data_IF_358364872142
#
_entry.id   IF_358364872142
#
_cell.length_a   1.000
_cell.length_b   1.000
_cell.length_c   1.000
_cell.angle_alpha   90.00
_cell.angle_beta   90.00
_cell.angle_gamma   90.00
#
_symmetry.space_group_name_H-M   'P 1'
#
loop_
_entity.id
_entity.type
_entity.pdbx_description
1 polymer ?
#
# COMPACT_ATOMS: atom_id res chain seq x y z
N UNK A 1 -76.20 -51.02 -4.02
CA UNK A 1 -75.69 -51.91 -3.08
C UNK A 1 -74.20 -51.33 -3.28
N UNK A 2 -73.25 -50.67 -2.20
CA UNK A 2 -71.88 -50.32 -2.36
C UNK A 2 -70.89 -49.40 -2.68
N UNK A 3 -71.26 -48.31 -2.52
CA UNK A 3 -70.23 -47.71 -1.55
C UNK A 3 -69.11 -47.42 -2.26
N UNK A 4 -68.63 -45.89 -2.36
CA UNK A 4 -67.80 -45.64 -2.94
C UNK A 4 -66.68 -44.66 -2.01
N UNK A 5 -65.36 -44.89 -2.42
CA UNK A 5 -63.85 -44.82 -1.44
C UNK A 5 -63.38 -43.66 -2.53
N UNK A 6 -63.41 -42.37 -1.63
CA UNK A 6 -62.46 -41.18 -2.44
C UNK A 6 -61.09 -41.45 -1.70
N UNK A 7 -60.53 -41.50 -2.74
CA UNK A 7 -58.76 -41.53 -2.69
C UNK A 7 -58.07 -39.78 -3.19
N UNK A 8 -57.50 -39.50 -1.82
CA UNK A 8 -57.11 -37.83 -1.58
C UNK A 8 -55.51 -38.29 -2.30
N UNK A 9 -55.38 -37.33 -3.38
CA UNK A 9 -54.37 -37.37 -3.76
C UNK A 9 -53.83 -35.75 -3.26
N UNK A 10 -52.71 -36.24 -2.24
CA UNK A 10 -51.72 -35.35 -2.12
C UNK A 10 -50.66 -34.58 -3.13
N UNK A 11 -51.14 -33.38 -3.22
CA UNK A 11 -50.25 -32.47 -4.08
C UNK A 11 -49.04 -32.25 -3.47
N UNK A 12 -47.98 -32.98 -3.64
CA UNK A 12 -46.58 -32.70 -2.91
C UNK A 12 -45.95 -30.99 -3.96
N UNK A 13 -46.40 -30.07 -3.58
CA UNK A 13 -45.75 -28.86 -4.23
C UNK A 13 -44.13 -28.56 -3.17
N UNK A 14 -43.37 -29.21 -4.50
CA UNK A 14 -41.35 -28.88 -4.28
C UNK A 14 -41.31 -27.22 -5.19
N UNK A 15 -41.36 -27.08 -3.60
CA UNK A 15 -40.46 -25.83 -3.86
C UNK A 15 -39.10 -25.67 -3.92
N UNK A 16 -38.83 -25.49 -5.44
CA UNK A 16 -37.38 -25.42 -5.52
C UNK A 16 -36.84 -23.88 -5.52
N UNK A 17 -35.67 -23.89 -4.33
CA UNK A 17 -35.06 -22.31 -4.39
C UNK A 17 -33.84 -22.28 -5.08
N UNK A 18 -34.45 -21.49 -6.04
CA UNK A 18 -33.80 -21.38 -6.99
C UNK A 18 -32.23 -20.27 -5.92
N UNK A 19 -30.87 -20.80 -5.46
CA UNK A 19 -30.36 -20.03 -4.60
C UNK A 19 -29.38 -19.18 -6.69
N UNK A 20 -29.94 -18.26 -6.70
CA UNK A 20 -28.85 -17.16 -7.32
C UNK A 20 -27.82 -17.03 -7.53
N UNK A 21 -26.55 -17.94 -7.59
CA UNK A 21 -25.61 -17.41 -7.75
C UNK A 21 -25.42 -15.72 -8.05
N UNK A 22 -25.11 -14.98 -7.79
CA UNK A 22 -24.54 -13.66 -7.84
C UNK A 22 -23.13 -13.63 -8.28
N UNK A 23 -23.14 -13.76 -8.99
CA UNK A 23 -21.67 -14.04 -9.50
C UNK A 23 -21.26 -12.46 -9.43
N UNK A 24 -20.54 -12.34 -8.64
CA UNK A 24 -19.92 -11.05 -8.16
C UNK A 24 -18.60 -10.73 -9.09
N UNK A 25 -18.71 -10.02 -10.59
CA UNK A 25 -18.04 -9.76 -11.36
C UNK A 25 -17.02 -8.96 -10.37
N UNK A 26 -15.35 -9.97 -10.65
CA UNK A 26 -14.49 -8.96 -10.22
C UNK A 26 -14.42 -7.60 -10.50
N UNK A 27 -13.76 -6.67 -9.32
CA UNK A 27 -13.95 -5.26 -9.96
C UNK A 27 -12.87 -5.02 -10.81
N UNK A 28 -13.53 -4.70 -12.17
CA UNK A 28 -12.64 -4.14 -12.89
C UNK A 28 -11.47 -3.25 -12.49
N UNK A 29 -10.14 -3.53 -12.79
CA UNK A 29 -9.17 -2.79 -12.49
C UNK A 29 -9.63 -1.47 -12.42
N UNK A 30 -9.36 -0.71 -11.98
CA UNK A 30 -9.44 1.15 -11.88
C UNK A 30 -8.33 1.35 -13.20
N UNK A 31 -9.40 2.15 -13.96
CA UNK A 31 -8.14 2.82 -15.00
C UNK A 31 -6.94 3.01 -14.62
N UNK A 32 -6.11 3.20 -14.97
CA UNK A 32 -4.94 3.34 -14.93
C UNK A 32 -4.68 4.99 -14.58
N UNK A 33 -4.72 5.48 -13.50
CA UNK A 33 -4.61 7.16 -13.37
C UNK A 33 -3.96 7.71 -14.82
N UNK A 34 -4.70 8.59 -15.44
CA UNK A 34 -4.06 9.19 -16.78
C UNK A 34 -2.95 10.08 -16.18
N UNK A 35 -1.70 9.93 -16.05
CA UNK A 35 -0.73 10.69 -16.00
C UNK A 35 -0.92 11.85 -16.65
N UNK A 36 -1.58 12.74 -16.12
CA UNK A 36 -1.18 14.80 -16.21
C UNK A 36 0.08 14.65 -17.16
N UNK A 37 0.28 15.30 -18.16
CA UNK A 37 1.19 16.02 -18.83
C UNK A 37 2.00 17.17 -17.51
N UNK A 38 3.40 17.10 -18.06
CA UNK A 38 4.30 17.52 -17.09
C UNK A 38 3.95 19.31 -16.91
N UNK A 39 3.36 19.65 -15.77
CA UNK A 39 2.48 20.68 -15.07
C UNK A 39 3.57 21.99 -16.37
N UNK A 40 2.75 23.55 -16.42
CA UNK A 40 3.48 24.16 -17.05
C UNK A 40 4.69 24.54 -16.42
N UNK A 41 5.90 25.37 -16.61
CA UNK A 41 6.62 25.85 -16.33
C UNK A 41 7.47 25.05 -15.18
N UNK A 42 7.21 23.51 -15.24
CA UNK A 42 8.29 22.52 -14.88
C UNK A 42 8.84 22.25 -15.94
N UNK A 43 10.51 22.63 -15.46
CA UNK A 43 11.63 22.15 -16.92
C UNK A 43 11.15 20.46 -17.18
N UNK A 44 11.37 20.22 -18.54
CA UNK A 44 11.05 18.85 -18.97
C UNK A 44 12.08 18.05 -18.53
N UNK A 45 11.40 16.57 -18.15
CA UNK A 45 12.03 15.53 -17.24
C UNK A 45 12.80 14.75 -17.88
N UNK A 46 14.13 14.13 -17.11
CA UNK A 46 14.89 14.01 -18.07
C UNK A 46 14.90 12.35 -18.70
N UNK A 47 15.29 12.05 -19.90
CA UNK A 47 16.02 11.04 -20.45
C UNK A 47 16.61 9.97 -19.58
N UNK A 48 15.86 9.24 -19.54
CA UNK A 48 16.27 7.49 -18.78
C UNK A 48 16.27 6.48 -19.86
N UNK A 49 17.37 5.32 -19.93
CA UNK A 49 17.58 4.53 -20.45
C UNK A 49 16.83 3.20 -20.41
N UNK A 50 16.07 3.33 -19.26
CA UNK A 50 15.12 2.16 -18.78
C UNK A 50 13.93 1.98 -19.20
N UNK A 51 13.61 0.58 -19.74
CA UNK A 51 12.70 0.41 -20.27
C UNK A 51 10.78 1.15 -19.72
N UNK A 52 10.95 1.05 -18.63
CA UNK A 52 9.78 1.90 -17.96
C UNK A 52 10.69 1.95 -16.72
N UNK A 53 10.00 3.31 -16.45
CA UNK A 53 10.37 3.90 -15.53
C UNK A 53 9.28 4.90 -14.60
N UNK A 54 9.27 4.98 -13.21
CA UNK A 54 8.39 6.03 -12.43
C UNK A 54 9.38 6.59 -11.69
N UNK A 55 8.61 7.96 -11.31
CA UNK A 55 8.84 8.41 -9.91
C UNK A 55 7.11 9.16 -9.34
N UNK A 56 7.80 8.93 -8.01
CA UNK A 56 6.07 9.32 -7.04
C UNK A 56 6.40 10.30 -5.95
N UNK A 57 5.66 10.82 -5.86
CA UNK A 57 5.75 11.57 -4.25
C UNK A 57 5.37 10.29 -2.95
N UNK A 58 6.37 9.75 -2.72
CA UNK A 58 5.64 9.00 -1.33
C UNK A 58 4.34 8.72 -0.81
N UNK A 59 4.19 9.99 -0.03
CA UNK A 59 3.40 9.87 1.00
C UNK A 59 2.19 10.63 0.05
N UNK A 60 1.74 11.19 -0.81
CA UNK A 60 0.30 11.49 -1.86
C UNK A 60 0.48 10.43 -2.83
N UNK A 61 1.15 9.67 -3.08
CA UNK A 61 1.33 8.42 -4.25
C UNK A 61 1.09 9.40 -5.98
N UNK A 62 1.29 10.39 -6.00
CA UNK A 62 1.01 11.26 -7.28
C UNK A 62 2.63 11.26 -7.78
N UNK A 63 1.81 11.17 -8.85
CA UNK A 63 3.00 10.55 -10.12
C UNK A 63 3.51 11.81 -10.76
N UNK A 64 4.53 11.69 -10.35
CA UNK A 64 5.56 12.92 -10.72
C UNK A 64 6.54 13.05 -12.41
N UNK A 65 6.60 11.45 -12.89
CA UNK A 65 6.98 11.10 -14.01
C UNK A 65 6.70 9.93 -14.07
N UNK A 66 6.57 9.64 -15.64
CA UNK A 66 5.92 7.84 -16.08
C UNK A 66 6.65 7.84 -17.52
N UNK A 67 7.16 6.65 -17.88
CA UNK A 67 7.65 6.29 -19.00
C UNK A 67 7.54 4.54 -18.76
N UNK A 68 6.48 4.27 -19.92
CA UNK A 68 6.03 2.98 -20.11
C UNK A 68 5.71 2.22 -18.70
N UNK A 69 5.20 3.22 -18.07
CA UNK A 69 5.10 2.56 -16.26
C UNK A 69 4.24 1.46 -16.02
N UNK A 70 3.15 1.38 -16.91
CA UNK A 70 1.98 0.08 -16.78
C UNK A 70 2.29 -0.97 -17.47
N UNK A 71 3.57 -1.31 -18.14
CA UNK A 71 3.72 -2.10 -19.26
C UNK A 71 4.94 -3.17 -18.13
N UNK A 72 4.19 -4.39 -18.24
CA UNK A 72 4.49 -5.63 -17.31
C UNK A 72 5.50 -5.90 -18.19
N UNK A 73 6.50 -6.11 -17.19
CA UNK A 73 7.93 -6.28 -17.10
C UNK A 73 8.70 -7.65 -15.95
N UNK A 74 9.48 -8.33 -16.38
CA UNK A 74 10.18 -9.17 -15.54
C UNK A 74 10.79 -7.66 -14.31
N UNK A 75 10.52 -8.57 -12.77
CA UNK A 75 10.47 -7.81 -11.93
C UNK A 75 12.33 -7.83 -11.23
N UNK A 76 12.74 -9.29 -11.71
CA UNK A 76 13.86 -9.60 -10.81
C UNK A 76 13.93 -10.08 -9.39
N UNK A 77 14.92 -9.39 -8.89
CA UNK A 77 15.11 -9.77 -7.45
C UNK A 77 13.87 -8.17 -6.29
N UNK A 78 13.28 -7.49 -7.17
CA UNK A 78 12.34 -6.33 -6.74
C UNK A 78 11.63 -7.00 -6.14
N UNK A 79 10.96 -7.90 -6.71
CA UNK A 79 10.11 -9.13 -6.02
C UNK A 79 9.79 -9.18 -4.79
N UNK A 80 11.27 -9.69 -4.02
CA UNK A 80 11.34 -9.35 -2.96
C UNK A 80 11.07 -8.40 -1.66
N UNK A 81 10.08 -7.55 -2.53
CA UNK A 81 9.40 -6.11 -1.96
C UNK A 81 8.28 -7.01 -0.88
N UNK A 82 7.63 -7.53 -2.30
CA UNK A 82 6.29 -8.13 -1.75
C UNK A 82 6.36 -9.89 -1.01
N UNK A 83 8.00 -9.94 -1.16
CA UNK A 83 8.02 -11.20 0.02
C UNK A 83 8.27 -10.67 1.08
N UNK A 84 8.73 -9.47 1.23
CA UNK A 84 8.89 -9.10 2.91
C UNK A 84 7.82 -8.35 3.15
N UNK A 85 6.81 -7.71 2.58
CA UNK A 85 5.79 -7.49 2.94
C UNK A 85 4.80 -8.57 3.97
N UNK A 86 4.24 -9.74 3.25
CA UNK A 86 3.92 -10.95 3.10
C UNK A 86 4.32 -11.69 4.79
N UNK A 87 5.77 -11.51 5.14
CA UNK A 87 6.74 -11.98 6.23
C UNK A 87 6.07 -11.14 7.26
N UNK A 88 6.08 -9.44 6.89
CA UNK A 88 6.43 -8.74 8.04
C UNK A 88 4.63 -8.90 8.80
N UNK A 89 3.86 -8.95 7.89
CA UNK A 89 2.58 -9.24 8.06
C UNK A 89 1.79 -10.32 8.62
N UNK A 90 2.47 -11.55 8.31
CA UNK A 90 2.48 -12.81 9.13
C UNK A 90 2.68 -13.79 10.26
N UNK A 91 4.17 -13.17 10.45
CA UNK A 91 4.85 -13.81 11.34
C UNK A 91 5.51 -13.10 12.60
N UNK A 92 6.09 -13.20 13.89
CA UNK A 92 7.09 -12.38 14.18
C UNK A 92 8.07 -12.18 13.82
N UNK A 93 9.32 -11.54 13.95
CA UNK A 93 10.98 -11.49 13.81
C UNK A 93 11.14 -12.14 14.48
N UNK A 94 11.41 -12.52 15.37
CA UNK A 94 12.09 -12.94 16.62
C UNK A 94 11.49 -14.49 16.37
N UNK A 95 10.86 -15.45 15.18
CA UNK A 95 10.50 -16.68 15.43
C UNK A 95 11.35 -17.49 14.16
N UNK A 96 11.46 -19.08 15.01
CA UNK A 96 12.40 -19.45 14.55
C UNK A 96 12.22 -20.19 13.14
N UNK A 97 13.08 -20.14 12.29
CA UNK A 97 12.64 -20.92 10.66
C UNK A 97 14.04 -21.93 10.35
N UNK A 98 13.70 -22.91 10.38
CA UNK A 98 14.33 -24.28 9.62
C UNK A 98 15.04 -24.04 8.69
N UNK A 99 16.24 -24.38 7.71
CA UNK A 99 16.49 -23.81 6.32
C UNK A 99 16.12 -25.32 5.98
N UNK A 100 15.06 -25.36 4.64
CA UNK A 100 14.47 -27.24 4.71
C UNK A 100 16.60 -27.09 3.67
N UNK A 101 16.09 -28.62 2.69
CA UNK A 101 16.93 -28.75 1.79
C UNK A 101 16.74 -28.12 0.06
N UNK A 102 15.55 -28.02 0.43
CA UNK A 102 14.69 -26.96 -0.99
C UNK A 102 15.34 -25.53 -0.86
N UNK A 103 15.45 -24.77 -0.13
CA UNK A 103 15.74 -23.69 0.56
C UNK A 103 17.31 -23.65 0.46
N UNK A 104 17.73 -24.14 1.28
CA UNK A 104 19.60 -23.68 0.53
C UNK A 104 19.66 -24.35 -0.56
N UNK A 105 19.39 -25.50 -1.30
CA UNK A 105 19.77 -25.26 -2.58
C UNK A 105 19.43 -24.75 -3.96
N UNK A 106 18.32 -23.53 -3.06
CA UNK A 106 17.79 -22.35 -4.41
C UNK A 106 18.81 -21.75 -4.35
N UNK A 107 18.87 -21.60 -6.35
CA UNK A 107 20.20 -21.29 -6.98
C UNK A 107 19.88 -19.63 -7.01
N UNK A 108 21.11 -18.81 -7.71
CA UNK A 108 21.10 -17.84 -7.89
C UNK A 108 21.97 -17.04 -6.64
N UNK A 109 21.49 -15.68 -6.51
CA UNK A 109 21.82 -14.79 -5.11
C UNK A 109 21.20 -15.40 -3.70
N UNK A 110 22.37 -15.93 -2.84
CA UNK A 110 22.23 -17.05 -1.83
C UNK A 110 22.93 -15.87 -0.69
N UNK A 111 21.93 -16.51 0.61
CA UNK A 111 22.90 -16.52 2.10
C UNK A 111 23.88 -18.25 2.32
N UNK A 112 24.63 -17.69 2.78
CA UNK A 112 25.55 -18.82 3.10
C UNK A 112 24.27 -19.90 4.24
N UNK A 113 23.33 -20.21 3.79
CA UNK A 113 22.72 -21.16 4.52
C UNK A 113 22.87 -22.28 4.32
N UNK A 114 23.03 -23.21 5.42
CA UNK A 114 22.99 -24.68 5.53
C UNK A 114 21.66 -25.50 5.82
N UNK A 115 21.14 -26.52 5.03
CA UNK A 115 19.95 -27.41 5.32
C UNK A 115 20.14 -27.75 6.81
N UNK A 116 19.03 -27.65 7.91
CA UNK A 116 19.10 -27.55 9.46
C UNK A 116 19.45 -26.43 10.04
N UNK A 117 19.72 -25.70 9.58
CA UNK A 117 20.33 -24.71 10.10
C UNK A 117 18.71 -23.39 10.84
N UNK A 118 18.78 -23.16 11.89
CA UNK A 118 17.82 -22.31 12.74
C UNK A 118 18.62 -20.95 12.34
N UNK A 119 17.44 -20.20 11.92
CA UNK A 119 17.45 -18.64 11.82
C UNK A 119 16.43 -17.99 12.29
N UNK A 120 16.08 -16.68 12.86
CA UNK A 120 15.08 -16.26 13.17
C UNK A 120 14.49 -15.33 11.65
N UNK A 121 13.23 -15.48 11.54
CA UNK A 121 12.53 -14.60 10.56
C UNK A 121 13.29 -13.04 10.16
N UNK A 122 13.66 -12.05 11.22
CA UNK A 122 14.29 -10.89 11.36
C UNK A 122 15.64 -11.63 10.86
N UNK A 123 16.19 -12.44 10.96
CA UNK A 123 17.81 -12.39 10.26
C UNK A 123 17.77 -13.27 8.75
N UNK A 124 16.72 -13.68 8.75
CA UNK A 124 16.15 -13.95 6.56
C UNK A 124 16.29 -12.96 6.37
N UNK A 125 15.19 -12.33 6.81
CA UNK A 125 14.59 -10.76 6.21
C UNK A 125 16.13 -10.11 5.71
N UNK A 126 16.95 -9.63 6.82
CA UNK A 126 18.03 -8.96 6.66
C UNK A 126 19.28 -9.31 5.45
N UNK A 127 18.89 -10.44 5.01
CA UNK A 127 20.05 -11.18 4.30
C UNK A 127 19.22 -11.06 3.29
N UNK A 128 17.67 -11.69 3.22
CA UNK A 128 16.94 -11.02 1.63
C UNK A 128 16.85 -9.81 1.10
N UNK A 129 16.78 -8.94 2.08
CA UNK A 129 17.10 -7.09 1.22
C UNK A 129 17.98 -6.57 1.35
N UNK A 130 18.99 -6.77 1.95
CA UNK A 130 20.47 -6.79 1.72
C UNK A 130 21.38 -7.74 1.03
N UNK A 131 21.55 -8.66 0.86
CA UNK A 131 22.18 -9.43 0.08
C UNK A 131 21.32 -9.97 -1.26
N UNK A 132 20.02 -10.18 -1.18
CA UNK A 132 19.17 -10.33 -2.16
C UNK A 132 18.94 -12.14 -2.26
N UNK A 133 19.21 -12.46 -0.86
CA UNK A 133 18.75 -14.20 -0.61
C UNK A 133 17.94 -14.92 -1.16
N UNK A 134 17.75 -15.70 -2.42
CA UNK A 134 16.62 -16.62 -2.89
C UNK A 134 16.40 -17.69 -1.69
N UNK A 135 17.70 -17.90 -1.33
CA UNK A 135 17.46 -19.29 0.06
C UNK A 135 16.27 -18.75 1.18
N UNK A 136 17.05 -17.38 1.62
CA UNK A 136 16.04 -16.95 2.14
C UNK A 136 14.46 -16.74 2.19
N UNK A 137 14.43 -16.43 1.06
CA UNK A 137 12.74 -16.47 0.54
C UNK A 137 12.17 -17.61 0.70
N UNK A 138 13.14 -18.64 0.14
CA UNK A 138 12.03 -19.92 -0.18
C UNK A 138 12.02 -20.39 1.20
N UNK A 139 12.86 -20.49 1.95
CA UNK A 139 13.00 -20.45 3.58
C UNK A 139 11.85 -20.32 4.64
N UNK A 140 11.94 -18.83 4.39
CA UNK A 140 10.59 -18.14 4.87
C UNK A 140 9.49 -18.42 3.96
N UNK A 141 9.02 -18.86 3.26
CA UNK A 141 8.46 -18.92 2.24
C UNK A 141 7.19 -20.75 2.68
N UNK A 142 8.54 -21.58 2.88
CA UNK A 142 8.05 -22.96 3.44
C UNK A 142 7.85 -22.60 5.00
N UNK A 143 8.49 -22.03 5.64
CA UNK A 143 7.87 -21.68 6.95
C UNK A 143 6.66 -21.02 6.90
N UNK A 144 6.09 -20.13 6.43
CA UNK A 144 4.85 -19.35 6.51
C UNK A 144 3.61 -20.37 6.06
N UNK A 145 3.83 -20.83 4.91
CA UNK A 145 3.03 -21.20 3.96
C UNK A 145 3.00 -22.94 3.78
N UNK A 146 3.99 -23.50 4.13
CA UNK A 146 4.28 -25.02 4.23
C UNK A 146 5.43 -25.25 2.97
N UNK A 147 4.83 -24.65 1.75
CA UNK A 147 5.81 -24.69 0.31
C UNK A 147 5.73 -22.80 -0.34
N UNK A 148 6.44 -23.28 -1.13
CA UNK A 148 7.17 -21.63 -1.62
C UNK A 148 5.87 -21.52 -2.57
N UNK A 149 4.77 -22.67 -3.04
CA UNK A 149 3.92 -22.23 -4.10
C UNK A 149 2.38 -21.69 -3.36
N UNK A 150 2.16 -22.05 -2.03
CA UNK A 150 1.30 -21.50 -1.28
C UNK A 150 1.64 -20.03 -0.74
N UNK A 151 2.76 -19.77 -0.02
CA UNK A 151 3.12 -18.73 -0.44
C UNK A 151 3.06 -17.66 -1.68
N UNK A 152 3.59 -18.09 -2.72
CA UNK A 152 3.35 -17.33 -3.76
C UNK A 152 2.16 -17.06 -4.02
N UNK A 153 1.02 -17.20 -4.04
CA UNK A 153 -0.65 -17.23 -3.70
C UNK A 153 -0.40 -16.33 -2.40
N UNK A 154 -0.22 -16.13 -1.60
CA UNK A 154 -0.20 -15.15 -0.10
C UNK A 154 0.19 -13.90 -1.58
N UNK A 155 1.37 -14.06 -1.77
CA UNK A 155 1.97 -12.22 -2.33
C UNK A 155 0.79 -12.34 -3.20
N UNK A 156 0.34 -12.69 -4.41
CA UNK A 156 -0.60 -12.14 -5.49
C UNK A 156 -1.74 -11.83 -4.95
N UNK A 157 -2.20 -12.35 -3.98
CA UNK A 157 -3.83 -11.66 -3.04
C UNK A 157 -3.27 -10.42 -2.56
N UNK A 158 -1.87 -10.85 -2.20
CA UNK A 158 -1.77 -9.35 -1.05
C UNK A 158 -1.25 -8.49 -2.03
N UNK A 159 -0.66 -8.27 -3.18
CA UNK A 159 -0.20 -7.26 -4.42
C UNK A 159 -2.25 -7.12 -4.78
N UNK A 160 -2.66 -7.67 -5.01
CA UNK A 160 -4.14 -7.46 -5.68
C UNK A 160 -4.58 -6.39 -4.26
N UNK A 161 -4.71 -6.60 -2.93
CA UNK A 161 -5.21 -6.34 -2.15
C UNK A 161 -4.79 -4.80 -1.97
N UNK A 162 -3.72 -4.46 -2.44
CA UNK A 162 -2.39 -2.88 -2.25
C UNK A 162 -2.97 -2.26 -4.01
N UNK A 163 -3.96 -3.35 -4.60
CA UNK A 163 -3.89 -1.95 -5.88
C UNK A 163 -2.89 -2.37 -6.79
N UNK A 164 -1.73 -3.33 -6.65
CA UNK A 164 -1.19 -3.74 -8.05
C UNK A 164 -1.54 -4.99 -8.99
N UNK A 165 -2.83 -4.87 -9.69
CA UNK A 165 -3.31 -5.36 -10.50
C UNK A 165 -3.05 -5.83 -12.06
N UNK A 166 -1.67 -5.11 -12.51
CA UNK A 166 -0.79 -5.52 -13.29
C UNK A 166 0.17 -6.23 -12.82
N UNK A 167 0.55 -7.16 -11.65
CA UNK A 167 1.07 -7.52 -10.71
C UNK A 167 1.07 -9.57 -10.73
N UNK A 168 2.40 -10.38 -11.20
CA UNK A 168 1.80 -11.52 -11.25
C UNK A 168 3.22 -12.68 -10.59
N UNK A 169 3.47 -12.72 -9.66
CA UNK A 169 4.32 -13.71 -9.32
C UNK A 169 4.02 -15.12 -9.55
N UNK A 170 5.46 -15.63 -9.57
CA UNK A 170 5.49 -17.86 -9.79
C UNK A 170 6.27 -17.82 -9.00
N UNK A 171 7.16 -17.15 -8.20
CA UNK A 171 7.86 -17.69 -6.89
C UNK A 171 8.74 -15.94 -6.03
N UNK A 172 9.21 -16.84 -4.85
CA UNK A 172 9.44 -15.33 -3.99
C UNK A 172 10.49 -14.74 -4.14
N UNK A 173 11.43 -15.10 -4.98
CA UNK A 173 12.71 -14.10 -5.08
C UNK A 173 13.07 -13.63 -6.26
N UNK A 174 12.06 -13.92 -7.36
CA UNK A 174 12.44 -12.83 -8.45
C UNK A 174 13.16 -13.73 -9.49
N UNK A 175 13.89 -14.81 -9.61
CA UNK A 175 13.64 -15.36 -10.80
C UNK A 175 13.04 -15.54 -11.81
N UNK A 176 13.61 -14.81 -13.20
CA UNK A 176 12.72 -15.11 -14.44
C UNK A 176 12.49 -15.90 -14.88
N UNK A 177 10.94 -16.50 -14.78
CA UNK A 177 9.68 -17.35 -15.61
C UNK A 177 8.65 -17.06 -16.07
N UNK A 178 8.29 -17.56 -17.16
CA UNK A 178 7.20 -17.31 -17.92
C UNK A 178 5.71 -17.01 -16.78
N UNK A 179 5.17 -15.76 -17.37
CA UNK A 179 4.16 -15.23 -16.22
C UNK A 179 4.62 -14.66 -14.87
N UNK A 180 6.07 -14.24 -15.00
CA UNK A 180 6.58 -13.40 -13.89
C UNK A 180 6.75 -12.40 -13.84
N UNK A 181 6.02 -11.58 -13.85
CA UNK A 181 6.04 -9.87 -14.01
C UNK A 181 5.53 -8.99 -13.11
N UNK A 182 5.55 -7.76 -13.35
CA UNK A 182 5.08 -6.10 -12.53
C UNK A 182 5.13 -5.02 -13.53
N UNK A 183 4.99 -4.15 -12.94
CA UNK A 183 4.79 -3.13 -13.70
C UNK A 183 5.66 -1.62 -12.62
N UNK A 184 6.61 -0.69 -13.53
CA UNK A 184 6.95 -0.17 -12.49
C UNK A 184 5.77 0.58 -11.40
N UNK A 185 4.64 0.71 -11.82
CA UNK A 185 3.85 1.71 -11.41
C UNK A 185 2.84 0.56 -10.10
N UNK A 186 3.15 -0.37 -10.31
CA UNK A 186 2.46 -1.29 -9.03
C UNK A 186 3.84 -1.45 -8.24
N UNK A 187 5.02 -2.07 -8.68
CA UNK A 187 5.95 -1.33 -7.99
C UNK A 187 6.27 -0.64 -7.10
N UNK A 188 5.88 0.62 -7.44
CA UNK A 188 5.95 2.05 -6.69
C UNK A 188 5.13 2.06 -5.82
N UNK A 189 3.45 1.49 -6.00
CA UNK A 189 2.75 1.15 -4.90
C UNK A 189 3.19 -0.04 -4.14
N UNK A 190 3.73 -0.99 -4.36
CA UNK A 190 4.04 -1.83 -3.33
C UNK A 190 5.22 -1.90 -2.49
N UNK A 191 6.10 -0.72 -3.00
CA UNK A 191 7.30 -0.39 -2.01
C UNK A 191 6.54 0.99 -1.46
N UNK A 192 6.02 1.65 -2.04
CA UNK A 192 4.94 3.30 -0.91
C UNK A 192 4.73 2.18 0.56
N UNK A 193 3.79 1.78 0.08
CA UNK A 193 3.43 0.28 1.28
C UNK A 193 4.68 0.18 2.27
N UNK A 194 5.16 -0.85 1.67
CA UNK A 194 6.59 -1.18 2.35
C UNK A 194 7.22 -0.75 3.16
N UNK A 195 7.57 0.66 2.97
CA UNK A 195 7.94 1.97 3.55
C UNK A 195 7.48 2.19 4.72
N UNK A 196 5.95 2.07 5.06
CA UNK A 196 5.64 2.40 6.15
C UNK A 196 5.49 0.98 7.36
N UNK A 197 6.17 0.25 6.80
CA UNK A 197 6.73 -0.83 7.84
C UNK A 197 8.06 -0.40 8.60
N UNK A 198 8.09 -0.19 10.10
CA UNK A 198 9.38 0.19 10.47
C UNK A 198 10.30 -1.01 10.36
N UNK A 199 10.21 -1.87 10.27
CA UNK A 199 11.25 -2.97 9.90
C UNK A 199 11.79 -3.26 8.94
N UNK A 200 10.85 -2.96 7.87
CA UNK A 200 11.05 -3.04 6.16
C UNK A 200 11.86 -1.77 5.91
N UNK A 201 11.76 -0.57 6.27
CA UNK A 201 12.34 0.40 6.49
C UNK A 201 13.50 0.41 6.79
N UNK A 202 13.91 0.06 8.21
CA UNK A 202 15.00 0.36 9.04
C UNK A 202 15.79 -0.64 8.32
N UNK A 203 15.74 -1.59 7.29
CA UNK A 203 16.15 -2.80 6.84
C UNK A 203 17.19 -2.60 5.17
N UNK A 204 15.76 -1.59 4.57
CA UNK A 204 16.40 -1.36 3.70
C UNK A 204 17.17 0.18 3.61
N UNK A 205 17.31 0.64 4.35
CA UNK A 205 18.07 2.13 4.43
C UNK A 205 19.60 1.68 4.90
N UNK A 206 19.53 0.46 5.50
CA UNK A 206 21.11 -0.01 6.33
C UNK A 206 22.01 0.04 5.01
N UNK A 207 23.13 0.33 5.04
CA UNK A 207 24.33 0.10 3.98
C UNK A 207 24.58 -1.53 4.47
N UNK A 208 24.78 -1.54 5.29
CA UNK A 208 26.06 -2.48 6.01
C UNK A 208 25.20 -3.01 7.38
N UNK A 209 25.76 -4.27 7.49
CA UNK A 209 25.01 -5.13 9.01
C UNK A 209 25.66 -6.08 9.41
N UNK A 210 25.94 -6.56 10.74
CA UNK A 210 26.54 -7.44 10.89
C UNK A 210 26.23 -8.04 11.69
N UNK A 211 25.49 -9.88 11.72
CA UNK A 211 24.12 -10.36 12.08
C UNK A 211 25.34 -11.44 13.20
N UNK A 212 25.22 -11.37 14.23
CA UNK A 212 25.79 -12.73 15.01
C UNK A 212 24.58 -14.34 14.93
N UNK A 213 25.66 -15.04 14.37
CA UNK A 213 24.77 -16.21 14.08
C UNK A 213 25.03 -17.23 15.44
N UNK A 214 23.70 -18.41 15.34
CA UNK A 214 24.57 -19.47 16.36
C UNK A 214 24.99 -19.27 17.96
N UNK A 215 24.36 -18.42 18.19
CA UNK A 215 24.55 -17.97 19.40
C UNK A 215 25.99 -17.50 19.39
N UNK A 216 26.68 -16.48 18.98
CA UNK A 216 27.67 -15.61 18.82
C UNK A 216 28.38 -16.03 18.34
N UNK A 217 29.12 -17.36 17.61
CA UNK A 217 29.96 -18.10 17.38
C UNK A 217 30.52 -17.79 15.97
N UNK A 218 30.15 -16.98 15.16
CA UNK A 218 30.52 -16.45 13.82
C UNK A 218 29.33 -15.55 13.67
N UNK A 219 29.57 -14.72 13.07
CA UNK A 219 28.63 -13.43 12.45
C UNK A 219 28.63 -13.49 10.29
N UNK A 220 27.49 -13.41 10.52
CA UNK A 220 27.27 -12.71 8.80
C UNK A 220 27.27 -11.20 8.60
N UNK A 221 27.98 -11.03 7.57
CA UNK A 221 28.48 -9.51 7.34
C UNK A 221 27.40 -9.35 6.05
N UNK A 222 26.84 -8.60 6.36
CA UNK A 222 25.63 -7.92 5.13
C UNK A 222 26.04 -6.64 4.50
N UNK A 223 26.23 -6.70 3.03
CA UNK A 223 26.42 -5.53 2.32
C UNK A 223 25.36 -5.36 1.57
N UNK A 224 24.59 -3.99 1.71
CA UNK A 224 23.29 -3.96 0.55
C UNK A 224 23.70 -3.74 -0.90
N UNK A 225 23.08 -4.23 -1.76
CA UNK A 225 23.06 -4.22 -3.22
C UNK A 225 22.56 -2.85 -3.79
N UNK A 226 22.13 -2.08 -3.17
CA UNK A 226 21.88 -0.57 -3.66
C UNK A 226 22.95 0.01 -3.10
N UNK A 227 24.02 0.36 -4.37
CA UNK A 227 24.81 1.45 -4.25
C UNK A 227 24.80 2.95 -4.22
N UNK A 228 22.89 2.89 -4.37
CA UNK A 228 22.62 4.30 -4.23
C UNK A 228 22.70 5.08 -2.92
N UNK A 229 23.16 3.65 -2.11
CA UNK A 229 23.12 4.32 -0.41
C UNK A 229 24.26 5.26 -0.26
N UNK A 230 24.88 5.24 -1.28
CA UNK A 230 26.36 5.58 -0.61
C UNK A 230 26.58 6.83 -1.71
N UNK A 231 26.27 6.91 -3.08
CA UNK A 231 26.65 7.80 -3.79
C UNK A 231 25.43 8.84 -4.11
N UNK A 232 23.99 8.60 -3.37
CA UNK A 232 22.90 9.53 -4.04
C UNK A 232 22.28 10.19 -1.88
N UNK A 233 22.73 11.63 -1.73
CA UNK A 233 22.19 12.05 -0.65
C UNK A 233 20.90 11.75 -0.50
N UNK A 234 20.66 11.37 0.73
CA UNK A 234 19.27 11.43 1.19
C UNK A 234 18.51 9.75 0.77
N UNK A 235 19.43 8.63 0.13
CA UNK A 235 19.28 7.57 -0.07
C UNK A 235 18.59 6.70 0.86
N UNK A 236 17.34 6.20 0.70
CA UNK A 236 17.08 5.39 1.79
C UNK A 236 16.15 3.73 1.67
N UNK A 237 16.52 3.66 0.26
CA UNK A 237 16.23 2.32 -0.13
C UNK A 237 16.05 2.19 -1.56
N UNK A 238 15.74 1.24 -2.17
CA UNK A 238 14.79 0.00 -1.45
C UNK A 238 15.44 -1.38 -1.86
N UNK A 239 15.41 -1.49 -2.79
CA UNK A 239 15.73 -3.08 -3.62
C UNK A 239 16.37 -3.24 -5.27
N UNK A 240 17.24 -3.38 -5.53
CA UNK A 240 17.87 -3.65 -6.79
C UNK A 240 17.45 -5.41 -7.34
N UNK A 241 17.25 -5.20 -8.43
CA UNK A 241 17.27 -6.93 -9.24
C UNK A 241 18.03 -6.76 -10.44
N UNK A 242 18.46 -7.78 -11.07
CA UNK A 242 19.29 -8.28 -12.39
C UNK A 242 19.04 -9.47 -12.20
N UNK A 243 18.20 -10.19 -13.80
CA UNK A 243 18.31 -10.76 -14.09
C UNK A 243 18.58 -11.16 -16.13
N UNK A 244 18.99 -11.82 -16.35
CA UNK A 244 19.14 -11.92 -18.19
C UNK A 244 17.71 -11.22 -19.03
N UNK A 245 17.05 -11.76 -18.34
CA UNK A 245 15.47 -11.48 -18.78
C UNK A 245 14.79 -10.08 -18.30
N UNK A 246 15.34 -9.61 -16.90
CA UNK A 246 14.76 -8.21 -16.91
C UNK A 246 15.53 -7.05 -16.90
N UNK A 247 16.83 -7.43 -17.20
CA UNK A 247 17.98 -6.44 -17.09
C UNK A 247 18.19 -5.59 -15.89
N UNK A 248 19.06 -4.63 -15.62
CA UNK A 248 19.05 -4.27 -14.54
C UNK A 248 17.92 -2.90 -14.12
N UNK A 249 16.86 -3.42 -12.72
CA UNK A 249 16.05 -3.14 -12.09
C UNK A 249 16.39 -2.07 -10.91
N UNK A 250 16.14 -1.63 -10.39
CA UNK A 250 15.94 -0.49 -9.02
C UNK A 250 14.36 -0.01 -8.07
N UNK A 251 14.37 -0.32 -7.80
CA UNK A 251 13.41 0.59 -6.87
C UNK A 251 14.22 1.23 -5.59
N UNK A 252 13.54 2.86 -6.04
CA UNK A 252 14.80 3.03 -4.98
C UNK A 252 13.94 4.19 -4.08
N UNK A 253 14.47 4.91 -3.45
CA UNK A 253 13.67 5.79 -1.58
C UNK A 253 14.75 6.80 -1.87
N UNK A 254 14.40 7.91 -1.65
CA UNK A 254 15.41 9.19 -1.30
C UNK A 254 14.30 10.32 -0.85
N UNK A 255 15.11 10.77 0.95
CA UNK A 255 14.36 11.42 1.58
C UNK A 255 15.40 12.76 1.74
N UNK A 256 14.87 13.94 1.95
CA UNK A 256 15.63 15.30 1.78
C UNK A 256 14.12 16.17 2.31
N UNK A 257 14.94 17.11 3.84
CA UNK A 257 14.13 18.20 4.09
C UNK A 257 12.08 17.56 4.49
N UNK A 258 12.33 16.40 4.91
CA UNK A 258 11.08 15.28 5.29
C UNK A 258 10.41 14.83 4.06
N UNK A 259 10.61 15.57 2.72
CA UNK A 259 10.32 14.78 1.81
C UNK A 259 10.39 13.44 1.48
N UNK A 260 9.83 12.39 1.11
CA UNK A 260 10.39 11.38 0.41
C UNK A 260 9.88 10.91 -1.15
N UNK A 261 10.59 10.66 -2.25
CA UNK A 261 10.14 9.83 -3.47
C UNK A 261 10.51 8.66 -3.60
N UNK A 262 9.55 7.86 -4.45
CA UNK A 262 10.35 6.81 -4.63
C UNK A 262 10.06 6.66 -6.47
N UNK A 263 11.27 6.11 -7.15
CA UNK A 263 11.75 5.70 -8.57
C UNK A 263 11.65 4.70 -8.73
N UNK A 264 11.39 3.89 -9.48
CA UNK A 264 11.65 2.48 -10.08
C UNK A 264 11.44 3.20 -11.31
N UNK A 265 13.15 2.26 -11.47
CA UNK A 265 13.25 1.27 -13.21
C UNK A 265 13.36 0.45 -13.56
N UNK A 266 13.14 -0.12 -14.35
CA UNK A 266 12.88 -1.56 -15.01
C UNK A 266 13.74 -1.69 -16.13
N UNK A 267 14.58 -2.84 -16.33
CA UNK A 267 15.30 -2.57 -17.75
C UNK A 267 16.36 -1.73 -18.13
N UNK A 268 17.11 -0.89 -17.19
CA UNK A 268 17.99 0.04 -17.49
C UNK A 268 19.34 -0.38 -17.65
N UNK A 269 19.70 0.43 -18.79
CA UNK A 269 21.27 0.35 -19.14
C UNK A 269 21.98 0.52 -17.46
N UNK A 270 21.60 1.69 -17.40
CA UNK A 270 22.29 1.92 -15.73
C UNK A 270 21.38 2.28 -14.96
N UNK A 271 20.59 1.55 -14.21
CA UNK A 271 19.68 2.51 -13.22
C UNK A 271 20.12 3.20 -11.99
N UNK A 272 21.14 2.91 -11.76
CA UNK A 272 21.64 4.30 -11.06
C UNK A 272 21.64 5.87 -11.10
N UNK A 273 22.45 5.88 -12.38
CA UNK A 273 21.90 7.00 -13.07
C UNK A 273 20.70 7.69 -13.61
N UNK A 274 19.83 6.37 -13.98
CA UNK A 274 18.99 6.77 -14.61
C UNK A 274 17.64 7.60 -13.23
N UNK A 275 18.01 6.13 -12.37
CA UNK A 275 17.29 6.89 -10.83
C UNK A 275 17.91 8.54 -10.44
N UNK A 276 19.05 8.69 -10.34
CA UNK A 276 19.50 9.31 -9.48
C UNK A 276 19.36 11.02 -10.30
N UNK A 277 18.87 11.01 -12.16
CA UNK A 277 18.07 11.86 -12.64
C UNK A 277 17.14 12.34 -12.07
N UNK A 278 16.12 11.44 -12.22
CA UNK A 278 14.72 11.18 -11.78
C UNK A 278 14.84 12.31 -10.37
N UNK A 279 15.13 11.45 -9.26
CA UNK A 279 15.38 11.65 -7.91
C UNK A 279 15.66 13.06 -7.79
N UNK A 280 16.79 13.90 -8.32
CA UNK A 280 17.01 14.76 -8.28
C UNK A 280 16.42 16.12 -9.32
N UNK A 281 15.50 15.42 -10.41
CA UNK A 281 14.59 16.18 -10.95
C UNK A 281 13.14 16.25 -10.09
N UNK A 282 12.82 15.49 -9.55
CA UNK A 282 11.51 15.70 -8.47
C UNK A 282 12.24 16.12 -7.17
N UNK A 283 12.93 16.37 -6.67
CA UNK A 283 13.18 16.80 -5.44
C UNK A 283 13.41 18.63 -6.09
N UNK A 284 13.99 18.93 -7.49
CA UNK A 284 14.53 20.01 -7.87
C UNK A 284 13.05 20.79 -8.27
N UNK A 285 12.10 19.78 -8.46
CA UNK A 285 10.75 20.87 -9.13
C UNK A 285 9.31 20.81 -8.47
N UNK A 286 9.14 19.65 -7.69
CA UNK A 286 8.30 19.31 -7.13
C UNK A 286 8.51 19.57 -5.37
N UNK A 287 7.31 20.09 -4.85
CA UNK A 287 7.10 20.54 -3.09
C UNK A 287 5.87 19.32 -2.90
N UNK A 288 5.52 19.39 -1.68
CA UNK A 288 4.36 18.76 -1.31
C UNK A 288 3.72 19.85 -0.07
N UNK A 289 2.52 20.23 0.12
CA UNK A 289 1.83 20.90 0.63
C UNK A 289 0.87 20.27 1.79
N UNK A 290 0.79 20.14 3.13
CA UNK A 290 -0.17 19.82 3.57
C UNK A 290 -1.59 20.99 3.94
N UNK A 291 -2.80 20.79 3.11
CA UNK A 291 -3.91 21.50 2.86
C UNK A 291 -4.38 21.27 3.96
N UNK A 292 -5.07 20.07 4.68
CA UNK A 292 -5.46 19.79 6.03
C UNK A 292 -4.83 18.38 6.55
N UNK A 293 -5.73 18.42 7.89
CA UNK A 293 -5.07 17.21 8.60
C UNK A 293 -6.67 16.27 8.57
N UNK A 294 -6.16 15.40 8.74
CA UNK A 294 -7.15 14.25 9.29
C UNK A 294 -8.02 14.62 10.84
N UNK A 295 -9.01 14.07 11.14
CA UNK A 295 -9.91 14.71 12.47
C UNK A 295 -9.97 16.20 12.95
N UNK A 296 -9.56 17.14 12.00
CA UNK A 296 -9.80 18.91 12.00
C UNK A 296 -10.95 19.49 10.92
N UNK A 297 -12.02 19.46 11.60
CA UNK A 297 -13.14 19.57 10.34
C UNK A 297 -12.73 20.86 9.20
N UNK A 298 -13.29 20.78 7.87
CA UNK A 298 -12.76 21.42 6.99
C UNK A 298 -14.30 22.31 6.77
N UNK A 299 -15.43 21.61 6.70
CA UNK A 299 -16.91 21.81 6.54
C UNK A 299 -17.75 21.06 7.57
N UNK A 300 -18.74 21.34 7.15
CA UNK A 300 -20.20 21.36 7.97
C UNK A 300 -21.06 20.97 7.07
N UNK A 301 -22.54 19.93 7.27
CA UNK A 301 -23.46 19.60 6.65
C UNK A 301 -24.94 19.58 7.43
N UNK A 302 -25.54 19.85 7.15
CA UNK A 302 -26.90 19.84 7.88
C UNK A 302 -27.53 18.29 7.65
N UNK A 303 -27.75 17.78 8.43
CA UNK A 303 -28.21 16.78 9.14
C UNK A 303 -29.50 16.25 9.39
N UNK A 304 -30.35 16.44 8.39
CA UNK A 304 -32.09 16.07 8.52
C UNK A 304 -32.27 15.05 9.02
N UNK A 305 -33.44 15.10 10.66
CA UNK A 305 -33.46 14.21 11.33
C UNK A 305 -32.79 13.07 12.40
N UNK A 306 -31.98 14.38 12.45
CA UNK A 306 -30.73 13.99 13.37
C UNK A 306 -31.54 14.26 14.89
N UNK A 307 -30.61 13.61 15.60
CA UNK A 307 -30.15 14.28 17.20
C UNK A 307 -29.69 15.35 17.09
N UNK A 308 -28.35 15.76 16.39
CA UNK A 308 -27.77 16.89 16.18
C UNK A 308 -28.41 17.73 14.72
N UNK A 309 -28.22 18.79 14.30
CA UNK A 309 -28.61 19.52 13.07
C UNK A 309 -27.52 19.21 11.88
N UNK A 310 -26.48 19.24 12.65
CA UNK A 310 -25.02 19.12 11.84
C UNK A 310 -24.08 17.91 12.60
N UNK A 311 -23.00 17.89 11.15
CA UNK A 311 -22.24 17.09 11.67
C UNK A 311 -20.59 17.84 10.99
N UNK A 312 -19.64 18.03 11.40
CA UNK A 312 -18.36 18.32 11.47
C UNK A 312 -17.75 17.38 9.81
N UNK A 313 -17.17 17.74 8.78
CA UNK A 313 -16.59 16.67 7.84
C UNK A 313 -14.95 17.16 8.07
N UNK A 314 -13.94 15.81 8.38
CA UNK A 314 -12.52 16.44 7.60
C UNK A 314 -12.22 15.14 6.88
N UNK A 315 -10.86 15.21 6.19
CA UNK A 315 -9.93 14.62 5.48
C UNK A 315 -10.42 13.03 5.83
N UNK A 316 -10.55 11.58 5.34
CA UNK A 316 -10.42 10.46 5.55
C UNK A 316 -9.08 10.19 5.97
N UNK A 317 -7.69 11.49 5.38
CA UNK A 317 -6.36 11.08 5.77
C UNK A 317 -6.26 12.35 5.56
N UNK A 318 -4.66 12.59 6.53
CA UNK A 318 -3.75 14.08 6.02
C UNK A 318 -3.83 14.03 4.67
N UNK A 319 -4.86 15.62 4.20
CA UNK A 319 -4.37 15.78 2.84
C UNK A 319 -3.16 16.42 2.49
N UNK A 320 -2.56 15.97 1.77
CA UNK A 320 -1.35 16.58 1.17
C UNK A 320 -2.07 16.38 -0.55
N UNK A 321 -0.64 17.68 -0.79
CA UNK A 321 -0.68 17.51 -2.52
C UNK A 321 0.68 17.63 -2.95
N UNK A 322 0.98 16.78 -3.70
CA UNK A 322 2.82 17.01 -4.48
C UNK A 322 1.86 17.90 -5.84
N UNK A 323 2.75 19.24 -5.80
CA UNK A 323 2.72 20.68 -7.22
C UNK A 323 4.22 20.78 -7.30
N UNK A 324 4.31 21.62 -8.68
CA UNK A 324 5.44 22.23 -8.73
C UNK A 324 5.97 23.08 -7.92
N UNK A 325 7.26 23.47 -7.40
CA UNK A 325 7.81 24.25 -6.49
C UNK A 325 7.10 25.74 -6.34
N UNK A 326 7.23 26.30 -7.31
CA UNK A 326 6.54 27.77 -7.64
C UNK A 326 5.26 27.29 -7.20
N UNK A 327 4.23 26.75 -7.41
CA UNK A 327 2.72 26.62 -7.06
C UNK A 327 3.00 26.07 -5.64
N UNK A 328 3.23 26.33 -4.63
CA UNK A 328 3.09 25.85 -3.48
C UNK A 328 2.41 26.48 -2.55
N UNK A 329 2.15 27.87 -3.15
CA UNK A 329 1.44 29.12 -2.36
C UNK A 329 0.24 29.14 -3.29
N UNK A 330 -0.28 28.59 -4.17
CA UNK A 330 -1.03 28.86 -5.28
C UNK A 330 -1.66 27.62 -5.48
N UNK A 331 -1.89 26.46 -4.44
CA UNK A 331 -2.59 25.56 -4.55
C UNK A 331 -4.08 25.90 -3.79
N UNK A 332 -5.41 25.91 -4.95
CA UNK A 332 -6.62 25.51 -4.56
C UNK A 332 -7.15 24.41 -3.92
N UNK A 333 -7.67 24.69 -2.94
CA UNK A 333 -8.51 23.87 -1.94
C UNK A 333 -10.27 24.08 -2.18
N UNK A 334 -11.15 23.23 -2.83
CA UNK A 334 -12.50 22.95 -3.36
C UNK A 334 -13.19 22.15 -2.37
N UNK A 335 -14.17 22.18 -1.91
CA UNK A 335 -14.63 21.34 -1.27
C UNK A 335 -16.43 20.92 -2.00
N UNK A 336 -16.08 19.75 -2.32
CA UNK A 336 -17.60 18.82 -2.72
C UNK A 336 -18.17 18.25 -2.02
N UNK A 337 -19.31 19.17 -0.63
CA UNK A 337 -20.31 18.57 -0.03
C UNK A 337 -21.76 18.64 -0.38
N UNK A 338 -22.37 17.47 -0.38
CA UNK A 338 -24.13 17.64 -0.18
C UNK A 338 -24.47 18.57 0.64
N UNK A 339 -25.79 19.36 0.34
CA UNK A 339 -26.47 20.85 1.03
C UNK A 339 -27.27 19.91 2.32
N UNK A 340 -26.92 18.61 2.25
CA UNK A 340 -27.62 18.00 3.15
C UNK A 340 -27.65 16.61 3.24
N UNK A 341 -27.52 16.06 4.62
CA UNK A 341 -27.62 14.58 5.03
C UNK A 341 -28.65 13.87 5.32
N UNK A 342 -29.29 12.98 5.57
CA UNK A 342 -30.01 11.98 6.37
C UNK A 342 -29.84 11.48 7.50
N UNK A 343 -29.89 11.84 8.80
CA UNK A 343 -29.57 10.59 10.02
C UNK A 343 -30.15 9.38 9.39
N UNK A 344 -29.57 8.33 10.13
CA UNK A 344 -28.45 8.38 11.23
C UNK A 344 -26.84 8.64 10.29
N UNK A 345 -26.42 9.28 10.64
CA UNK A 345 -24.81 9.32 10.56
C UNK A 345 -23.84 8.86 11.08
N UNK A 346 -22.84 7.97 10.54
CA UNK A 346 -22.17 6.77 11.19
C UNK A 346 -20.76 7.78 11.22
N UNK A 347 -19.98 7.74 11.89
CA UNK A 347 -18.64 8.05 12.09
C UNK A 347 -17.43 7.44 11.18
N UNK A 348 -16.94 8.45 10.47
CA UNK A 348 -16.19 7.99 8.85
C UNK A 348 -17.01 7.53 8.19
N UNK A 349 -18.52 8.19 7.72
CA UNK A 349 -18.88 7.73 6.74
C UNK A 349 -18.45 9.14 5.68
N UNK A 350 -18.78 8.41 4.22
CA UNK A 350 -18.43 9.57 3.21
C UNK A 350 -19.21 10.32 2.95
N UNK A 351 -19.11 11.39 3.24
CA UNK A 351 -20.19 12.06 3.01
C UNK A 351 -19.69 13.15 1.59
N UNK A 352 -18.60 13.92 0.98
CA UNK A 352 -18.49 14.36 0.37
C UNK A 352 -16.65 14.45 -0.29
N UNK A 353 -15.97 15.03 -1.07
CA UNK A 353 -14.48 15.10 -1.46
C UNK A 353 -14.50 16.56 -1.50
N UNK A 354 -12.91 16.57 -0.82
CA UNK A 354 -12.10 17.97 -0.99
C UNK A 354 -11.31 17.33 -1.82
N UNK A 355 -10.98 18.57 -3.16
CA UNK A 355 -9.98 18.33 -4.26
C UNK A 355 -8.75 19.53 -4.11
N UNK A 356 -7.74 19.35 -4.17
CA UNK A 356 -6.31 20.11 -4.44
C UNK A 356 -6.59 20.66 -5.76
N UNK A 357 -6.28 22.33 -6.33
CA UNK A 357 -6.51 22.30 -7.65
C UNK A 357 -5.58 23.21 -7.73
N UNK A 358 -4.88 23.37 -9.57
CA UNK A 358 -3.79 24.27 -9.60
C UNK A 358 -3.93 24.16 -11.21
N UNK A 359 -3.89 25.84 -11.81
CA UNK A 359 -5.07 25.87 -13.06
C UNK A 359 -5.80 25.42 -13.52
N UNK A 360 -6.72 25.93 -12.67
CA UNK A 360 -7.79 24.95 -13.01
C UNK A 360 -8.20 23.25 -13.17
N UNK A 361 -7.07 22.57 -12.75
CA UNK A 361 -6.55 21.26 -13.18
C UNK A 361 -6.87 20.30 -11.57
N UNK A 362 -7.39 19.58 -11.55
CA UNK A 362 -7.76 18.61 -10.02
C UNK A 362 -6.27 17.82 -9.93
N UNK A 363 -5.30 18.49 -9.08
CA UNK A 363 -3.90 17.52 -9.13
C UNK A 363 -3.75 16.57 -7.80
N UNK A 364 -5.39 16.38 -6.94
CA UNK A 364 -5.52 15.19 -5.91
C UNK A 364 -6.98 15.34 -5.11
N UNK A 365 -7.82 14.45 -4.96
CA UNK A 365 -8.40 14.20 -4.52
C UNK A 365 -8.96 13.78 -3.05
N UNK A 366 -9.58 13.72 -1.70
CA UNK A 366 -9.51 13.15 -0.44
C UNK A 366 -10.86 12.86 -0.32
N UNK A 367 -11.26 11.69 -0.08
CA UNK A 367 -12.92 12.05 1.06
C UNK A 367 -12.68 12.60 2.01
N UNK A 368 -14.02 13.30 2.02
CA UNK A 368 -14.16 14.01 3.29
C UNK A 368 -15.77 12.72 4.05
N UNK A 369 -15.06 12.93 5.67
CA UNK A 369 -15.88 11.80 6.44
C UNK A 369 -16.61 13.05 7.58
N UNK A 370 -17.73 12.23 7.76
CA UNK A 370 -18.09 12.25 8.79
C UNK A 370 -17.13 12.30 10.59
N UNK A 371 -16.95 13.29 11.49
CA UNK A 371 -16.02 13.39 12.37
C UNK A 371 -16.51 12.55 13.69
N UNK A 372 -17.57 12.44 13.42
CA UNK A 372 -18.70 12.01 14.63
C UNK A 372 -19.89 11.35 14.50
N UNK A 373 -20.37 10.70 14.63
CA UNK A 373 -21.76 9.89 14.35
C UNK A 373 -23.06 10.77 14.85
N UNK A 374 -24.01 10.92 13.94
CA UNK A 374 -25.55 11.68 14.24
C UNK A 374 -26.58 10.57 14.32
N UNK A 375 -26.92 10.22 15.66
CA UNK A 375 -28.13 9.07 15.17
C UNK A 375 -29.47 9.82 15.08
N UNK A 376 -30.37 8.93 14.79
CA UNK A 376 -31.60 9.77 14.13
C UNK A 376 -32.51 10.42 15.80
N UNK A 377 -33.17 11.19 15.59
CA UNK A 377 -33.72 12.19 16.36
C UNK A 377 -34.82 10.94 16.71
N UNK A 378 -34.86 11.00 18.20
CA UNK A 378 -36.43 10.07 18.55
C UNK A 378 -36.52 11.11 19.65
N UNK A 379 -38.33 11.44 19.89
CA UNK A 379 -38.58 11.84 21.29
C UNK A 379 -37.69 11.59 22.70
N UNK A 380 -37.56 10.25 22.99
CA UNK A 380 -36.77 9.57 24.14
C UNK A 380 -35.62 10.24 23.88
N UNK A 381 -34.79 10.30 23.38
CA UNK A 381 -33.66 10.74 22.98
C UNK A 381 -33.48 12.65 23.32
N UNK A 382 -34.55 13.04 22.51
CA UNK A 382 -34.63 14.29 23.57
C UNK A 382 -34.65 14.54 24.96
N UNK A 383 -35.58 14.29 25.36
CA UNK A 383 -35.84 13.91 26.61
C UNK A 383 -34.62 13.53 27.32
N UNK A 384 -33.79 12.41 27.13
CA UNK A 384 -32.58 11.98 28.27
C UNK A 384 -31.59 13.31 27.58
N UNK A 385 -31.45 14.03 26.30
CA UNK A 385 -30.45 15.47 25.75
C UNK A 385 -31.21 16.21 26.81
N UNK A 386 -32.78 16.35 27.67
CA UNK A 386 -32.77 17.42 28.57
C UNK A 386 -32.63 17.25 29.96
N UNK A 387 -32.46 16.02 29.98
CA UNK A 387 -32.30 15.63 31.69
C UNK A 387 -31.07 15.69 32.34
N UNK A 388 -29.83 15.36 31.08
CA UNK A 388 -28.56 15.51 31.40
C UNK A 388 -27.98 16.10 32.28
N UNK A 389 -28.30 17.61 31.62
CA UNK A 389 -27.25 18.99 32.79
C UNK A 389 -28.43 18.95 34.17
N UNK A 390 -29.13 18.19 34.22
CA UNK A 390 -30.14 18.20 35.38
C UNK A 390 -29.37 17.15 36.64
N UNK A 391 -29.20 16.18 35.67
CA UNK A 391 -28.41 15.13 36.07
C UNK A 391 -27.02 15.67 36.49
N UNK A 392 -26.28 16.08 35.72
CA UNK A 392 -25.35 16.69 36.39
C UNK A 392 -24.41 17.10 37.59
N UNK A 393 -26.28 18.49 37.18
CA UNK A 393 -26.44 19.38 38.63
C UNK A 393 -26.33 18.45 39.95
N UNK A 394 -27.57 17.87 39.81
CA UNK A 394 -27.78 16.93 41.03
C UNK A 394 -26.41 16.19 41.38
N UNK A 395 -25.83 15.45 40.72
CA UNK A 395 -24.67 14.83 40.88
C UNK A 395 -23.72 15.98 41.16
N UNK A 396 -23.70 16.96 41.41
CA UNK A 396 -22.68 18.07 41.90
C UNK A 396 -23.01 18.57 43.13
N UNK A 397 -24.04 18.11 43.44
CA UNK A 397 -24.76 18.76 44.49
C UNK A 397 -24.76 17.29 45.90
N UNK A 398 -24.18 16.51 45.51
CA UNK A 398 -24.31 14.98 46.47
C UNK A 398 -25.54 14.61 46.99
N UNK A 399 -26.42 15.29 46.26
CA UNK A 399 -27.61 14.07 46.28
C UNK A 399 -27.48 12.82 45.89
N UNK A 400 -27.56 11.58 46.67
CA UNK A 400 -27.76 10.35 46.50
C UNK A 400 -27.56 9.68 47.61
#
# INVERSE_FOLDING_TARGET
MAVGRFSRVLLATVLVWCIALTVRAAPLAPAAPEFSATPRGVPDPPSVSAGAAILVEWRTGQVLYAKDAYQPRAPASTTKIVTAIVVLESVGLAEKVTVSRNAAGTPGSAMDLASGQELTVGELLWGILLRSGNNGCVAVAEHIAGTEGAFVEMMNRRAAQLGAWRTHFRNAHGISVRNHYSTAFDLALLARHALTIPAFETIVRTRQATLPMEGGKWAMQLRNTNNLLWTFAGADGVKTGTTSAAGKCLVASATRDGRRLVSVVLNSADRYQDTAVLLEWGFGNFGAVCLARTGRPLASVRVKGGAEGWVGLAPEEDFWAACPLWATHSLGLELHVAQAVRAPIRRGQVVGVAEATLDDGVVRAVNLVAVEGVPSWTPERAFLKALLPVIRLLARWGVG
#
